data_IF_384471108907
#
_entry.id   IF_384471108907
#
_cell.length_a   1.000
_cell.length_b   1.000
_cell.length_c   1.000
_cell.angle_alpha   90.00
_cell.angle_beta   90.00
_cell.angle_gamma   90.00
#
_symmetry.space_group_name_H-M   'P 1'
#
loop_
_entity.id
_entity.type
_entity.pdbx_description
1 polymer ?
#
# COMPACT_ATOMS: atom_id res chain seq x y z
N UNK A 1 -18.56 1.90 -19.06
CA UNK A 1 -17.48 2.01 -18.06
C UNK A 1 -16.14 1.30 -18.30
N UNK A 2 -15.63 2.46 -18.87
CA UNK A 2 -14.12 1.65 -18.54
C UNK A 2 -13.23 2.12 -17.17
N UNK A 3 -12.24 0.74 -16.74
CA UNK A 3 -11.47 0.78 -15.67
C UNK A 3 -10.59 1.00 -15.79
N UNK A 4 -9.45 1.41 -15.55
CA UNK A 4 -7.92 1.66 -15.55
C UNK A 4 -7.41 1.45 -14.11
N UNK A 5 -6.19 0.41 -14.18
CA UNK A 5 -5.49 0.17 -13.09
C UNK A 5 -3.74 1.44 -13.39
N UNK A 6 -3.77 1.50 -12.21
CA UNK A 6 -2.41 2.45 -11.92
C UNK A 6 -1.44 1.98 -10.81
N UNK A 7 -0.10 1.96 -10.99
CA UNK A 7 0.81 1.58 -9.83
C UNK A 7 1.93 2.75 -10.42
N UNK A 8 2.83 2.75 -8.96
CA UNK A 8 4.08 3.23 -9.25
C UNK A 8 5.19 2.14 -8.77
N UNK A 9 6.29 1.93 -9.20
CA UNK A 9 7.56 0.89 -8.74
C UNK A 9 9.24 1.51 -8.89
N UNK A 10 9.53 1.42 -8.37
CA UNK A 10 11.04 1.36 -8.26
C UNK A 10 11.66 0.25 -7.50
N UNK A 11 13.22 -0.09 -8.19
CA UNK A 11 13.43 -1.19 -7.53
C UNK A 11 12.45 -2.42 -6.73
N UNK A 12 11.94 -2.68 -6.93
CA UNK A 12 10.94 -3.89 -6.80
C UNK A 12 12.11 -5.21 -6.37
N UNK A 13 12.27 -5.59 -7.44
CA UNK A 13 13.41 -6.96 -6.94
C UNK A 13 14.80 -6.61 -5.74
N UNK A 14 15.00 -5.44 -5.73
CA UNK A 14 15.86 -5.30 -4.64
C UNK A 14 15.24 -5.29 -3.52
N UNK A 15 13.68 -4.27 -3.25
CA UNK A 15 13.29 -4.64 -2.20
C UNK A 15 12.38 -5.71 -2.06
N UNK A 16 12.26 -6.54 -2.56
CA UNK A 16 11.38 -8.09 -2.57
C UNK A 16 10.26 -7.39 -2.39
N UNK A 17 9.70 -6.36 -3.22
CA UNK A 17 8.28 -6.58 -3.13
C UNK A 17 7.63 -7.19 -4.69
N UNK A 18 6.32 -7.58 -4.02
CA UNK A 18 5.66 -8.60 -5.53
C UNK A 18 5.11 -7.79 -6.51
N UNK A 19 5.28 -7.07 -7.51
CA UNK A 19 5.48 -6.12 -8.09
C UNK A 19 4.27 -6.75 -9.05
N UNK A 20 4.92 -8.31 -9.92
CA UNK A 20 4.40 -8.62 -10.86
C UNK A 20 3.16 -9.42 -9.94
N UNK A 21 2.96 -10.43 -9.10
CA UNK A 21 1.77 -10.82 -8.82
C UNK A 21 0.86 -9.75 -7.96
N UNK A 22 1.11 -8.77 -7.77
CA UNK A 22 0.20 -7.53 -7.29
C UNK A 22 -0.90 -6.76 -8.81
N UNK A 23 0.09 -6.49 -9.69
CA UNK A 23 -0.41 -6.14 -11.06
C UNK A 23 -1.78 -7.45 -11.21
N UNK A 24 -1.32 -8.41 -11.65
CA UNK A 24 -1.62 -9.38 -12.19
C UNK A 24 -2.89 -10.06 -11.11
N UNK A 25 -3.13 -9.52 -10.27
CA UNK A 25 -4.07 -9.48 -9.22
C UNK A 25 -5.40 -8.50 -9.07
N UNK A 26 -5.25 -7.29 -10.17
CA UNK A 26 -5.68 -6.52 -10.49
C UNK A 26 -6.11 -6.20 -12.27
N UNK A 27 -5.07 -7.09 -13.00
CA UNK A 27 -5.27 -7.18 -14.70
C UNK A 27 -6.81 -7.94 -15.01
N UNK A 28 -7.43 -8.47 -14.08
CA UNK A 28 -8.99 -9.01 -14.39
C UNK A 28 -9.99 -8.19 -14.32
N UNK A 29 -9.73 -7.09 -13.71
CA UNK A 29 -10.64 -6.41 -13.63
C UNK A 29 -10.97 -4.87 -13.84
N UNK A 30 -9.46 -4.81 -14.95
CA UNK A 30 -9.36 -3.50 -15.80
C UNK A 30 -9.41 -3.35 -17.14
N UNK A 31 -9.32 -2.31 -17.88
CA UNK A 31 -9.61 -2.41 -19.46
C UNK A 31 -7.58 -2.25 -19.53
N UNK A 32 -7.17 -1.14 -19.19
CA UNK A 32 -5.62 -1.03 -19.28
C UNK A 32 -4.86 -0.74 -17.78
N UNK A 33 -3.50 -0.99 -17.36
CA UNK A 33 -3.08 -0.79 -16.36
C UNK A 33 -1.81 -0.12 -16.90
N UNK A 34 -1.58 1.03 -15.87
CA UNK A 34 -0.31 2.23 -16.28
C UNK A 34 0.70 2.21 -14.83
N UNK A 35 1.61 1.92 -15.67
CA UNK A 35 3.01 1.81 -14.31
C UNK A 35 3.58 2.75 -14.59
N UNK A 36 3.99 3.72 -13.78
CA UNK A 36 5.06 4.51 -13.89
C UNK A 36 6.58 3.99 -12.79
N UNK A 37 7.41 3.24 -14.06
CA UNK A 37 8.78 2.82 -13.67
C UNK A 37 9.92 3.62 -13.26
N UNK A 38 10.56 4.14 -12.19
CA UNK A 38 11.37 4.98 -11.75
C UNK A 38 12.65 4.21 -12.53
N UNK A 39 13.20 5.18 -12.26
CA UNK A 39 15.11 5.16 -12.85
C UNK A 39 15.34 3.49 -11.79
N UNK A 40 15.39 2.54 -11.93
CA UNK A 40 15.64 1.34 -11.09
C UNK A 40 17.75 1.62 -11.23
N UNK A 41 17.58 1.08 -10.16
CA UNK A 41 19.30 0.65 -10.63
C UNK A 41 19.81 -0.73 -11.67
N UNK A 42 21.02 -0.31 -12.08
CA UNK A 42 21.55 -1.18 -13.24
C UNK A 42 21.35 -2.92 -12.76
N UNK A 43 21.47 -2.91 -11.70
CA UNK A 43 21.59 -4.46 -11.21
C UNK A 43 19.21 -4.99 -10.22
N UNK A 44 18.89 -4.35 -10.63
CA UNK A 44 17.27 -3.97 -10.43
C UNK A 44 16.69 -4.83 -11.88
N UNK A 45 15.96 -6.25 -11.32
CA UNK A 45 15.19 -6.77 -12.46
C UNK A 45 14.08 -6.21 -12.74
N UNK A 46 13.59 -5.57 -11.74
CA UNK A 46 11.92 -4.79 -12.14
C UNK A 46 11.00 -4.85 -13.41
N UNK A 47 11.92 -4.01 -14.43
CA UNK A 47 11.14 -3.79 -15.62
C UNK A 47 11.00 -5.10 -16.30
N UNK A 48 12.18 -6.02 -16.36
CA UNK A 48 12.18 -7.50 -16.64
C UNK A 48 10.87 -8.43 -16.10
N UNK A 49 11.04 -8.26 -14.90
CA UNK A 49 9.60 -8.80 -14.16
C UNK A 49 8.44 -8.33 -14.77
N UNK A 50 8.10 -6.55 -14.79
CA UNK A 50 6.79 -6.47 -15.49
C UNK A 50 6.97 -6.81 -16.75
N UNK A 51 7.40 -6.81 -17.45
CA UNK A 51 7.72 -6.78 -18.78
C UNK A 51 7.11 -8.68 -19.11
N UNK A 52 8.06 -9.15 -18.15
CA UNK A 52 7.24 -10.96 -17.92
C UNK A 52 5.80 -10.96 -18.15
N UNK A 53 5.06 -9.92 -17.55
CA UNK A 53 3.30 -10.32 -17.56
C UNK A 53 3.37 -9.93 -18.83
N UNK A 54 2.84 -11.06 -19.52
CA UNK A 54 2.04 -11.35 -20.93
C UNK A 54 0.62 -10.48 -21.18
N UNK A 55 0.46 -9.37 -21.30
CA UNK A 55 -0.79 -8.57 -20.98
C UNK A 55 -0.82 -7.15 -21.91
N UNK A 56 -1.53 -7.42 -23.00
CA UNK A 56 -1.41 -5.93 -23.76
C UNK A 56 -2.52 -4.54 -22.98
N UNK A 57 -2.72 -5.26 -22.00
CA UNK A 57 -3.64 -3.92 -21.37
C UNK A 57 -2.60 -2.83 -19.85
N UNK A 58 -0.69 -3.60 -19.92
CA UNK A 58 -0.45 -2.99 -19.37
C UNK A 58 0.66 -1.84 -20.46
N UNK A 59 0.63 -0.86 -19.77
CA UNK A 59 1.26 0.46 -20.46
C UNK A 59 2.89 1.10 -19.53
N UNK A 60 3.73 0.87 -19.51
CA UNK A 60 4.79 1.35 -19.16
C UNK A 60 5.43 2.89 -18.95
N UNK A 61 5.53 3.68 -18.34
CA UNK A 61 5.61 5.00 -18.74
C UNK A 61 7.08 5.41 -17.74
N UNK A 62 8.12 5.47 -18.08
CA UNK A 62 9.36 5.77 -17.89
C UNK A 62 9.76 6.98 -17.02
N UNK A 63 10.12 6.96 -15.82
CA UNK A 63 9.91 7.85 -14.78
C UNK A 63 11.43 8.19 -14.19
N UNK A 64 11.79 9.13 -13.45
CA UNK A 64 12.93 9.22 -12.94
C UNK A 64 12.58 10.13 -11.35
N UNK A 65 12.95 9.41 -10.33
CA UNK A 65 12.22 9.63 -9.17
C UNK A 65 13.36 11.15 -8.75
N UNK A 66 13.19 12.19 -8.15
CA UNK A 66 13.73 13.18 -7.32
C UNK A 66 12.98 13.49 -6.23
N UNK A 67 14.01 12.61 -4.64
CA UNK A 67 13.85 12.40 -4.19
C UNK A 67 13.96 13.84 -2.79
N UNK A 68 14.76 14.77 -3.60
CA UNK A 68 15.98 16.01 -3.16
C UNK A 68 13.60 17.09 -3.59
N UNK A 69 13.72 17.42 -4.64
CA UNK A 69 12.56 17.82 -5.10
C UNK A 69 11.40 17.74 -4.06
N UNK A 70 10.89 16.07 -4.29
CA UNK A 70 10.08 15.99 -3.40
C UNK A 70 10.08 15.12 -2.13
N UNK A 71 10.57 15.74 -1.20
CA UNK A 71 11.22 14.86 -0.20
C UNK A 71 9.91 14.30 0.87
N UNK A 72 10.51 14.20 1.69
CA UNK A 72 9.50 13.27 3.24
C UNK A 72 8.56 12.32 2.31
N UNK A 73 9.28 11.55 1.34
CA UNK A 73 8.03 10.71 0.56
C UNK A 73 7.19 11.32 -0.41
N UNK A 74 6.88 12.53 -0.60
CA UNK A 74 6.18 13.22 -1.75
C UNK A 74 6.48 12.82 -2.88
N UNK A 75 7.61 12.20 -3.25
CA UNK A 75 7.70 11.86 -4.52
C UNK A 75 6.85 10.37 -4.79
N UNK A 76 6.55 10.00 -3.57
CA UNK A 76 5.28 8.92 -4.16
C UNK A 76 4.20 9.10 -4.46
N UNK A 77 3.74 10.30 -4.31
CA UNK A 77 2.13 10.73 -4.06
C UNK A 77 2.95 11.51 -5.84
N UNK A 78 3.88 12.01 -6.27
CA UNK A 78 4.04 12.56 -7.64
C UNK A 78 4.18 11.60 -8.87
N UNK A 79 4.88 10.44 -8.62
CA UNK A 79 4.82 9.48 -9.17
C UNK A 79 3.48 8.63 -9.54
N UNK A 80 2.84 8.92 -8.35
CA UNK A 80 1.12 8.00 -8.44
C UNK A 80 0.38 8.96 -9.58
N UNK A 81 0.74 10.02 -9.23
CA UNK A 81 -0.13 10.92 -10.33
C UNK A 81 0.48 10.70 -11.79
N UNK A 82 1.81 10.85 -12.26
CA UNK A 82 2.22 10.49 -13.01
C UNK A 82 1.67 9.38 -14.22
N UNK A 83 1.06 8.29 -13.21
CA UNK A 83 0.66 6.56 -13.82
C UNK A 83 -1.03 6.95 -13.72
N UNK A 84 -1.73 7.87 -13.09
CA UNK A 84 -2.84 8.28 -12.77
C UNK A 84 -3.43 9.34 -14.08
N UNK A 85 -2.69 10.26 -14.45
CA UNK A 85 -2.89 11.26 -15.63
C UNK A 85 -2.90 10.22 -17.06
N UNK A 86 -1.90 9.40 -16.80
CA UNK A 86 -2.26 8.29 -18.29
C UNK A 86 -3.58 7.66 -18.39
N UNK A 87 -4.33 7.34 -17.13
CA UNK A 87 -5.33 6.78 -17.33
C UNK A 87 -6.65 7.39 -18.09
N UNK A 88 -7.36 5.99 -18.88
CA UNK A 88 -8.01 7.07 -20.16
C UNK A 88 -9.27 6.76 -19.32
N UNK A 89 -9.73 6.15 -18.09
CA UNK A 89 -10.93 4.71 -17.84
C UNK A 89 -11.90 6.09 -16.78
N UNK A 90 -12.93 5.74 -16.72
CA UNK A 90 -14.24 6.15 -16.11
C UNK A 90 -13.59 6.07 -14.32
N UNK A 91 -13.22 5.06 -13.73
CA UNK A 91 -12.83 4.43 -12.94
C UNK A 91 -11.48 4.08 -13.14
N UNK A 92 -10.68 4.46 -11.60
CA UNK A 92 -9.28 4.24 -11.21
C UNK A 92 -8.95 3.69 -10.28
N UNK A 93 -8.32 2.48 -10.68
CA UNK A 93 -7.80 1.47 -9.18
C UNK A 93 -6.61 1.53 -9.19
N UNK A 94 -6.20 2.28 -8.17
CA UNK A 94 -4.86 2.58 -7.50
C UNK A 94 -4.48 1.28 -6.54
N UNK A 95 -3.23 0.70 -7.18
CA UNK A 95 -2.97 -0.49 -6.17
C UNK A 95 -1.36 -0.20 -5.85
N UNK A 96 -0.58 -0.52 -4.36
CA UNK A 96 0.60 -0.14 -4.44
C UNK A 96 1.09 -1.64 -4.68
N UNK A 97 2.36 -1.35 -4.62
CA UNK A 97 3.27 -2.78 -5.37
C UNK A 97 3.47 -3.80 -4.96
N UNK A 98 2.86 -3.58 -3.87
CA UNK A 98 3.31 -4.67 -2.33
C UNK A 98 1.65 -5.18 -1.75
N UNK A 99 0.16 -4.72 -2.93
CA UNK A 99 -0.56 -5.04 -1.61
C UNK A 99 -1.23 -5.75 -3.56
N UNK A 100 -2.92 -6.59 -3.05
CA UNK A 100 -2.94 -7.78 -4.07
C UNK A 100 -4.58 -7.30 -3.94
N UNK A 101 -5.54 -7.89 -4.87
CA UNK A 101 -7.05 -8.03 -4.33
C UNK A 101 -7.29 -9.50 -4.83
N UNK A 102 -7.86 -10.34 -3.72
CA UNK A 102 -8.47 -11.60 -4.26
C UNK A 102 -9.56 -11.32 -5.10
N UNK A 103 -9.46 -12.78 -5.59
CA UNK A 103 -10.21 -12.60 -7.14
C UNK A 103 -11.91 -12.94 -6.45
N UNK A 104 -12.33 -13.23 -5.15
CA UNK A 104 -13.56 -13.28 -4.23
C UNK A 104 -13.64 -12.01 -4.58
N UNK A 105 -13.62 -11.02 -4.41
CA UNK A 105 -14.11 -10.07 -3.96
C UNK A 105 -14.34 -8.76 -5.48
N UNK A 106 -14.00 -9.67 -6.47
CA UNK A 106 -14.27 -9.13 -8.31
C UNK A 106 -15.79 -9.02 -8.32
N UNK A 107 -16.76 -9.48 -8.34
CA UNK A 107 -18.11 -9.09 -8.69
C UNK A 107 -18.32 -7.63 -7.73
N UNK A 108 -17.87 -7.83 -6.11
CA UNK A 108 -18.37 -7.23 -5.22
C UNK A 108 -17.80 -5.94 -5.47
N UNK A 109 -16.65 -5.37 -6.18
CA UNK A 109 -15.64 -4.56 -6.88
C UNK A 109 -16.16 -4.21 -7.66
N UNK A 110 -16.68 -4.76 -8.56
CA UNK A 110 -18.13 -4.25 -10.32
C UNK A 110 -19.01 -4.17 -9.85
N UNK A 111 -19.64 -4.65 -9.12
CA UNK A 111 -20.81 -3.73 -8.31
C UNK A 111 -21.10 -2.60 -7.88
N UNK A 112 -20.10 -2.69 -7.28
CA UNK A 112 -20.46 -1.02 -6.78
C UNK A 112 -19.49 -0.03 -7.42
N UNK A 113 -18.87 -0.30 -8.90
CA UNK A 113 -18.48 0.73 -9.89
C UNK A 113 -19.73 1.10 -10.54
N UNK A 114 -20.10 -0.31 -11.25
CA UNK A 114 -21.86 0.24 -11.52
C UNK A 114 -22.67 0.79 -10.70
N UNK A 115 -23.05 0.74 -9.71
CA UNK A 115 -23.85 1.20 -8.72
C UNK A 115 -23.79 3.19 -8.81
N UNK A 116 -22.32 2.89 -8.19
CA UNK A 116 -21.94 4.61 -8.24
C UNK A 116 -21.22 5.02 -9.17
N UNK A 117 -21.15 4.87 -10.85
CA UNK A 117 -20.72 5.51 -11.31
C UNK A 117 -21.37 6.75 -11.95
N UNK A 118 -22.66 6.89 -11.92
CA UNK A 118 -23.19 7.81 -12.17
C UNK A 118 -23.07 8.50 -10.77
N UNK A 119 -23.16 8.53 -9.68
CA UNK A 119 -23.60 9.41 -8.66
C UNK A 119 -22.06 10.47 -8.18
N UNK A 120 -22.79 11.54 -8.45
CA UNK A 120 -21.51 12.79 -8.29
C UNK A 120 -21.16 13.11 -7.08
N UNK A 121 -22.39 12.58 -6.14
CA UNK A 121 -21.95 12.79 -4.52
C UNK A 121 -20.78 11.68 -4.55
N UNK A 122 -20.10 10.74 -5.32
CA UNK A 122 -19.25 9.69 -4.46
C UNK A 122 -17.97 10.31 -5.81
N UNK A 123 -16.74 9.93 -4.88
CA UNK A 123 -15.51 10.27 -5.49
C UNK A 123 -14.72 9.02 -5.67
N UNK A 124 -14.74 8.12 -4.56
CA UNK A 124 -14.00 7.39 -4.78
C UNK A 124 -14.89 5.54 -3.68
N UNK A 125 -13.70 4.59 -3.84
CA UNK A 125 -14.63 3.52 -3.11
C UNK A 125 -13.65 3.08 -2.37
N UNK A 126 -13.95 2.68 -1.01
CA UNK A 126 -13.18 2.42 0.70
C UNK A 126 -12.99 1.22 0.50
N UNK A 127 -12.02 0.44 0.86
CA UNK A 127 -11.87 -0.89 1.18
C UNK A 127 -11.10 -0.96 2.43
N UNK A 128 -11.16 -2.65 2.86
CA UNK A 128 -10.95 -2.77 4.23
C UNK A 128 -10.03 -3.36 4.08
N UNK A 129 -9.02 -3.41 5.09
CA UNK A 129 -7.70 -3.83 4.82
C UNK A 129 -7.32 -5.00 5.80
N UNK A 130 -6.12 -6.00 5.00
CA UNK A 130 -5.48 -7.09 5.39
C UNK A 130 -3.94 -7.09 5.55
N UNK A 131 -3.48 -6.49 6.34
CA UNK A 131 -1.88 -6.22 6.79
C UNK A 131 -1.24 -7.61 7.30
N UNK A 132 -0.62 -8.02 6.57
CA UNK A 132 -0.07 -9.24 6.92
C UNK A 132 1.64 -9.15 7.43
N UNK A 133 2.06 -9.62 8.19
CA UNK A 133 2.99 -9.50 9.50
C UNK A 133 4.53 -10.82 9.63
N UNK A 134 5.39 -10.80 9.00
CA UNK A 134 5.83 -11.59 9.14
C UNK A 134 5.93 -12.91 7.99
N UNK A 135 4.99 -13.17 8.09
CA UNK A 135 4.42 -13.99 7.27
C UNK A 135 3.07 -13.98 6.48
N UNK A 136 2.19 -14.98 6.28
CA UNK A 136 0.86 -15.20 5.04
C UNK A 136 0.29 -15.65 6.21
N UNK A 137 0.19 -15.95 7.45
CA UNK A 137 -0.57 -16.06 8.05
C UNK A 137 -1.20 -15.65 9.80
N UNK A 138 -0.25 -14.53 9.60
CA UNK A 138 -0.23 -13.20 10.40
C UNK A 138 -0.86 -12.25 10.19
N UNK A 139 -2.20 -11.34 10.40
CA UNK A 139 -2.13 -10.06 9.96
C UNK A 139 -2.78 -9.05 11.49
N UNK A 140 -2.84 -7.89 10.93
CA UNK A 140 -3.07 -6.68 11.83
C UNK A 140 -3.80 -6.42 11.80
N UNK A 141 -4.65 -6.62 13.31
CA UNK A 141 -5.94 -5.48 13.39
C UNK A 141 -5.67 -4.71 14.94
N UNK A 142 -4.90 -4.10 14.82
CA UNK A 142 -4.15 -3.22 15.77
C UNK A 142 -4.27 -1.80 15.52
N UNK A 143 -4.86 -0.97 16.55
CA UNK A 143 -5.43 0.50 16.39
C UNK A 143 -3.86 1.11 15.48
N UNK A 144 -2.85 0.86 15.65
CA UNK A 144 -1.80 1.40 14.79
C UNK A 144 -1.46 0.82 12.96
N UNK A 145 -2.95 0.10 12.95
CA UNK A 145 -2.82 0.15 11.46
C UNK A 145 -4.14 0.46 10.85
N UNK A 146 -4.51 1.27 9.97
CA UNK A 146 -5.31 1.75 8.88
C UNK A 146 -5.90 0.68 8.31
N UNK A 147 -7.68 0.48 9.27
CA UNK A 147 -8.40 -0.75 8.68
C UNK A 147 -8.70 -0.54 6.99
N UNK A 148 -8.89 0.60 6.71
CA UNK A 148 -9.62 1.23 5.95
C UNK A 148 -9.00 2.03 4.79
N UNK A 149 -8.40 2.12 3.60
CA UNK A 149 -8.48 3.17 2.33
C UNK A 149 -8.79 3.22 1.08
N UNK A 150 -8.52 4.61 0.68
CA UNK A 150 -9.39 4.60 -0.83
C UNK A 150 -8.16 3.94 -1.58
N UNK A 151 -8.96 2.87 -2.55
CA UNK A 151 -8.01 2.05 -3.61
C UNK A 151 -9.02 2.47 -4.89
N UNK A 152 -10.34 2.56 -5.13
CA UNK A 152 -11.04 3.20 -6.35
C UNK A 152 -11.27 4.82 -6.32
N UNK A 153 -11.09 5.42 -7.48
CA UNK A 153 -11.32 6.67 -7.24
C UNK A 153 -11.97 6.75 -8.85
N UNK A 154 -13.34 7.92 -9.28
CA UNK A 154 -13.67 8.59 -10.08
C UNK A 154 -12.24 9.43 -11.19
N UNK A 155 -12.28 9.01 -12.32
CA UNK A 155 -10.88 10.10 -13.39
C UNK A 155 -11.67 11.03 -13.26
N UNK A 156 -11.14 11.97 -12.15
CA UNK A 156 -11.50 13.87 -11.79
C UNK A 156 -9.91 14.43 -11.87
N UNK A 157 -9.60 15.42 -13.18
CA UNK A 157 -8.32 16.00 -12.89
C UNK A 157 -8.01 16.63 -11.08
N UNK A 158 -9.05 17.05 -10.66
CA UNK A 158 -9.05 17.51 -9.45
C UNK A 158 -8.55 16.54 -8.01
N UNK A 159 -8.33 15.55 -8.48
CA UNK A 159 -8.02 14.56 -7.24
C UNK A 159 -6.64 13.91 -7.52
N UNK A 160 -5.72 14.33 -6.93
CA UNK A 160 -4.16 14.03 -6.92
C UNK A 160 -3.92 13.15 -5.29
N UNK A 161 -2.98 11.93 -5.77
CA UNK A 161 -2.51 11.42 -4.47
C UNK A 161 -1.94 12.59 -3.41
N UNK A 162 -1.93 11.91 -2.05
CA UNK A 162 -1.61 12.73 -0.97
C UNK A 162 -0.20 12.36 -0.26
N UNK A 163 0.60 13.00 -0.33
CA UNK A 163 1.51 12.49 0.96
C UNK A 163 2.65 12.14 0.56
N UNK A 164 2.29 10.66 1.28
CA UNK A 164 3.08 9.63 0.97
C UNK A 164 2.59 8.06 -0.07
N UNK A 165 1.85 8.88 -0.69
CA UNK A 165 0.61 8.45 -1.29
C UNK A 165 -0.02 7.23 -1.36
N UNK A 166 -0.42 7.37 0.24
CA UNK A 166 -1.46 6.35 1.15
C UNK A 166 -2.64 6.89 0.70
N UNK A 167 -3.25 8.23 0.68
CA UNK A 167 -4.68 8.15 -0.22
C UNK A 167 -4.59 9.42 -1.06
N UNK A 168 -6.10 9.98 -1.47
CA UNK A 168 -6.20 10.79 -2.04
C UNK A 168 -6.95 11.99 -1.92
N UNK A 169 -6.79 13.28 -2.23
CA UNK A 169 -7.39 14.43 -1.96
C UNK A 169 -8.15 15.19 -2.95
N UNK A 170 -8.93 15.96 -2.79
CA UNK A 170 -9.66 16.76 -3.65
C UNK A 170 -9.21 18.21 -3.89
N UNK A 171 -8.45 18.74 -4.80
CA UNK A 171 -7.41 20.29 -4.84
C UNK A 171 -8.52 21.30 -5.87
N UNK A 172 -9.37 22.08 -4.75
CA UNK A 172 -9.78 23.01 -6.00
C UNK A 172 -9.43 24.51 -6.38
N UNK A 173 -8.29 24.65 -5.56
CA UNK A 173 -7.15 25.37 -6.57
C UNK A 173 -6.41 24.87 -7.13
N UNK A 174 -5.56 25.71 -8.06
CA UNK A 174 -4.28 25.35 -8.97
C UNK A 174 -3.30 24.21 -8.82
N UNK A 175 -3.26 22.96 -8.89
CA UNK A 175 -2.57 22.34 -8.60
C UNK A 175 -1.04 22.12 -9.66
N UNK A 176 -0.11 22.55 -9.15
CA UNK A 176 0.97 22.97 -9.75
C UNK A 176 2.49 21.80 -9.74
N UNK A 177 1.98 20.42 -9.51
CA UNK A 177 2.54 19.37 -8.95
C UNK A 177 4.16 19.78 -8.60
N UNK A 178 4.19 20.44 -7.67
CA UNK A 178 5.17 20.73 -6.42
C UNK A 178 4.94 20.19 -5.32
N UNK A 179 6.73 19.61 -4.64
CA UNK A 179 6.39 19.19 -3.22
C UNK A 179 5.11 19.50 -2.40
N UNK A 180 4.77 21.13 -2.15
CA UNK A 180 4.01 21.23 -1.52
C UNK A 180 2.45 21.37 -1.73
N UNK A 181 2.58 21.10 -2.76
CA UNK A 181 1.34 21.03 -2.72
C UNK A 181 1.00 19.19 -2.47
N UNK A 182 1.39 18.23 -2.57
CA UNK A 182 1.22 16.98 -2.64
C UNK A 182 1.01 17.05 -0.72
N UNK A 183 1.76 18.02 -0.10
CA UNK A 183 1.80 17.75 1.19
C UNK A 183 0.85 19.29 1.76
N UNK A 184 -0.08 19.72 1.03
CA UNK A 184 -0.85 20.96 1.63
C UNK A 184 -2.28 20.25 2.05
N UNK A 185 -2.54 21.07 3.18
CA UNK A 185 -3.91 20.78 3.95
C UNK A 185 -4.98 21.80 3.26
N UNK A 186 -4.87 22.34 2.51
CA UNK A 186 -5.75 23.17 1.72
C UNK A 186 -6.15 21.95 0.71
N UNK A 187 -6.80 21.10 0.71
CA UNK A 187 -7.69 20.51 -0.28
C UNK A 187 -8.99 19.47 0.67
N UNK A 188 -9.69 18.69 0.01
CA UNK A 188 -10.90 18.30 0.68
C UNK A 188 -10.42 16.61 0.75
N UNK A 189 -10.89 16.28 1.31
CA UNK A 189 -11.00 14.43 1.74
C UNK A 189 -12.27 13.90 0.86
N UNK A 190 -11.83 12.96 0.15
CA UNK A 190 -13.05 12.16 -1.10
C UNK A 190 -13.97 11.59 -0.04
N UNK A 191 -15.45 11.81 -0.57
CA UNK A 191 -16.59 11.53 -0.52
C UNK A 191 -16.57 10.31 -0.91
N UNK A 192 -16.65 8.87 -0.11
CA UNK A 192 -16.60 7.34 -0.83
C UNK A 192 -17.34 6.44 -0.05
N UNK A 193 -17.83 5.65 -0.65
CA UNK A 193 -18.62 4.14 -0.35
C UNK A 193 -17.56 3.17 0.27
N UNK A 194 -17.78 2.24 1.48
CA UNK A 194 -17.50 1.64 1.85
C UNK A 194 -18.17 0.45 1.22
N UNK A 195 -16.82 -0.56 0.39
CA UNK A 195 -17.09 -2.15 -0.08
C UNK A 195 -16.65 -3.40 0.71
N UNK A 196 -17.89 -4.10 0.72
CA UNK A 196 -17.03 -5.33 1.25
C UNK A 196 -15.98 -5.76 0.64
N UNK A 197 -15.13 -5.10 0.58
CA UNK A 197 -14.11 -6.34 -0.32
C UNK A 197 -12.48 -5.79 0.38
N UNK A 198 -11.50 -6.57 0.72
CA UNK A 198 -9.76 -6.68 1.36
C UNK A 198 -9.06 -5.96 0.17
N UNK A 199 -8.27 -5.49 0.75
CA UNK A 199 -7.01 -5.01 0.19
C UNK A 199 -5.85 -5.90 1.04
N UNK A 200 -4.83 -6.85 0.06
CA UNK A 200 -4.64 -8.31 0.93
C UNK A 200 -3.06 -7.25 0.82
N UNK A 201 -2.06 -6.86 1.84
CA UNK A 201 -1.00 -5.69 2.21
C UNK A 201 0.14 -6.47 2.42
N UNK A 202 0.75 -6.96 2.14
CA UNK A 202 2.40 -7.80 2.14
C UNK A 202 3.27 -6.94 2.44
N UNK A 203 3.39 -5.58 2.98
CA UNK A 203 4.49 -4.75 2.77
C UNK A 203 5.26 -4.95 4.05
N UNK A 204 4.83 -6.17 5.03
CA UNK A 204 5.61 -6.54 5.68
C UNK A 204 5.37 -8.03 5.88
N UNK A 205 5.97 -8.27 5.37
CA UNK A 205 6.21 -10.16 4.68
C UNK A 205 7.41 -10.11 3.64
N UNK A 206 8.53 -10.21 4.38
CA UNK A 206 10.02 -10.61 3.78
C UNK A 206 10.58 -11.16 4.58
N UNK A 207 11.71 -11.39 4.15
CA UNK A 207 12.70 -12.09 4.84
C UNK A 207 13.58 -11.09 5.31
N UNK A 208 13.59 -11.15 6.93
CA UNK A 208 13.59 -10.24 8.11
C UNK A 208 15.54 -9.38 7.80
N UNK A 209 16.45 -9.38 6.95
CA UNK A 209 16.88 -9.12 6.49
C UNK A 209 16.84 -7.87 5.52
N UNK A 210 16.08 -8.48 4.19
CA UNK A 210 15.34 -7.57 3.13
C UNK A 210 14.07 -6.68 3.73
N UNK A 211 13.94 -6.83 4.95
CA UNK A 211 12.69 -6.00 5.75
C UNK A 211 13.00 -4.99 6.68
N UNK A 212 14.78 -5.01 6.78
CA UNK A 212 15.78 -4.09 7.53
C UNK A 212 16.57 -3.39 6.63
N UNK A 213 16.76 -3.83 5.12
CA UNK A 213 17.00 -3.14 4.12
C UNK A 213 15.90 -2.42 3.31
N UNK A 214 14.75 -2.79 3.41
CA UNK A 214 13.33 -1.82 2.98
C UNK A 214 13.80 -0.46 4.15
N UNK A 215 13.42 -1.11 5.55
CA UNK A 215 13.15 -0.06 6.32
C UNK A 215 14.14 1.30 6.49
N UNK A 216 15.73 0.66 6.14
CA UNK A 216 16.59 1.77 5.78
C UNK A 216 16.83 2.63 4.50
N UNK A 217 16.03 1.99 3.47
CA UNK A 217 15.97 2.64 1.83
C UNK A 217 14.22 3.95 2.51
N UNK A 218 13.34 2.92 3.19
CA UNK A 218 12.50 4.32 3.78
C UNK A 218 12.85 5.38 4.46
N UNK A 219 13.46 5.30 5.39
CA UNK A 219 13.79 6.32 6.50
C UNK A 219 15.04 7.50 5.36
N UNK A 220 15.98 6.66 4.69
CA UNK A 220 16.41 7.50 3.44
C UNK A 220 16.12 8.15 3.01
N UNK A 221 14.22 7.98 2.25
CA UNK A 221 13.86 8.30 1.45
C UNK A 221 12.59 9.52 2.13
N UNK A 222 12.45 9.32 3.38
CA UNK A 222 11.71 10.50 4.00
C UNK A 222 12.83 11.30 5.14
N UNK A 223 13.73 11.03 5.44
CA UNK A 223 14.69 12.06 6.30
C UNK A 223 15.89 12.58 5.46
N UNK A 224 15.91 11.72 4.25
CA UNK A 224 17.47 12.44 3.90
C UNK A 224 18.34 11.19 4.54
N UNK A 225 19.77 10.93 3.48
CA UNK A 225 20.91 9.95 3.79
C UNK A 225 21.23 10.10 5.32
N UNK A 226 21.99 11.54 5.43
CA UNK A 226 22.51 11.65 6.60
C UNK A 226 21.41 12.29 7.37
N UNK A 227 20.55 12.18 7.72
CA UNK A 227 19.61 12.07 9.09
C UNK A 227 19.25 10.59 9.42
N UNK A 228 18.95 9.99 8.40
CA UNK A 228 18.20 8.56 8.45
C UNK A 228 19.62 7.79 9.12
N UNK A 229 21.37 8.48 8.74
CA UNK A 229 22.44 7.59 9.23
C UNK A 229 22.87 8.13 10.79
N UNK A 230 22.49 9.19 11.07
CA UNK A 230 22.40 9.62 12.57
C UNK A 230 21.57 9.14 13.27
N UNK A 231 20.09 8.90 12.60
CA UNK A 231 18.95 8.63 13.42
C UNK A 231 19.20 7.20 14.19
N UNK A 232 19.30 6.32 12.46
CA UNK A 232 19.20 4.93 12.38
C UNK A 232 20.09 4.22 11.63
N UNK A 233 21.19 4.52 11.59
CA UNK A 233 22.31 4.01 11.45
C UNK A 233 22.97 2.90 12.05
N UNK A 234 22.43 2.78 13.50
CA UNK A 234 22.40 1.43 14.38
C UNK A 234 21.33 0.50 14.16
N UNK A 235 20.31 0.70 13.48
CA UNK A 235 19.20 -0.28 13.30
C UNK A 235 19.58 -1.67 13.14
N UNK A 236 19.18 -2.68 13.28
CA UNK A 236 19.53 -3.98 13.36
C UNK A 236 19.69 -4.36 12.06
N UNK A 237 20.86 -5.33 11.48
CA UNK A 237 20.59 -5.59 10.03
C UNK A 237 20.00 -6.94 9.64
N UNK A 238 18.98 -7.39 10.89
CA UNK A 238 18.10 -8.50 10.99
C UNK A 238 16.92 -7.71 11.35
N UNK A 239 15.57 -7.98 10.71
CA UNK A 239 14.82 -7.09 11.43
C UNK A 239 13.98 -8.09 12.34
N UNK A 240 13.69 -7.76 13.62
CA UNK A 240 13.17 -8.49 14.42
C UNK A 240 11.30 -7.97 14.49
N UNK A 241 10.60 -9.49 13.77
CA UNK A 241 9.01 -9.21 14.16
C UNK A 241 8.50 -9.63 15.49
N UNK A 242 9.11 -9.78 16.56
CA UNK A 242 8.22 -10.13 17.75
C UNK A 242 7.83 -11.62 17.43
N UNK A 243 6.79 -11.80 18.50
CA UNK A 243 6.37 -13.05 18.64
C UNK A 243 4.77 -13.19 17.84
N UNK A 244 5.01 -13.83 17.03
CA UNK A 244 3.39 -13.63 15.99
C UNK A 244 2.61 -14.19 16.77
N UNK A 245 2.61 -15.29 17.95
CA UNK A 245 1.19 -15.46 18.90
C UNK A 245 0.78 -14.12 18.93
N UNK A 246 1.01 -13.07 19.60
CA UNK A 246 0.27 -12.01 19.90
C UNK A 246 -0.47 -11.18 18.33
N UNK A 247 -0.42 -11.71 17.70
CA UNK A 247 -0.95 -11.40 15.92
C UNK A 247 -2.23 -12.33 15.83
N UNK A 248 -3.13 -12.12 15.12
CA UNK A 248 -4.53 -12.59 14.18
C UNK A 248 -3.88 -13.57 13.36
N UNK A 249 -4.49 -15.00 13.61
CA UNK A 249 -4.36 -15.55 12.57
C UNK A 249 -5.06 -15.65 11.25
N UNK A 250 -4.64 -15.83 9.82
CA UNK A 250 -5.51 -15.68 9.10
C UNK A 250 -5.52 -16.88 8.65
N UNK A 251 -6.99 -17.25 8.22
CA UNK A 251 -7.43 -18.65 8.08
C UNK A 251 -8.22 -18.94 6.66
N UNK A 252 -7.73 -17.84 6.16
CA UNK A 252 -8.78 -17.82 4.60
C UNK A 252 -7.77 -17.63 3.95
N UNK A 253 -8.09 -17.77 2.34
CA UNK A 253 -7.27 -17.97 0.89
C UNK A 253 -6.44 -16.86 0.28
N UNK A 254 -5.59 -16.65 0.24
CA UNK A 254 -5.01 -15.86 -0.62
C UNK A 254 -5.00 -15.61 -2.16
N UNK A 255 -4.88 -14.57 -2.75
CA UNK A 255 -4.72 -13.93 -4.54
C UNK A 255 -4.32 -14.85 -5.11
N UNK A 256 -5.02 -15.84 -5.62
CA UNK A 256 -4.50 -16.89 -6.76
C UNK A 256 -3.46 -15.94 -7.60
N UNK A 257 -3.02 -14.93 -8.04
CA UNK A 257 -1.49 -14.07 -8.42
C UNK A 257 -1.02 -13.56 -7.27
N UNK A 258 -0.96 -14.22 -6.27
CA UNK A 258 -0.34 -13.78 -4.88
C UNK A 258 0.54 -15.65 -4.91
N UNK A 259 -0.01 -16.78 -5.24
CA UNK A 259 0.52 -18.16 -4.89
C UNK A 259 1.81 -18.27 -5.58
N UNK A 260 2.33 -18.06 -6.53
CA UNK A 260 3.98 -17.99 -7.34
C UNK A 260 4.60 -17.26 -6.00
N UNK A 261 4.31 -16.37 -5.62
CA UNK A 261 5.49 -15.37 -4.50
C UNK A 261 5.34 -16.15 -3.07
N UNK A 262 3.90 -16.69 -2.71
CA UNK A 262 3.77 -17.22 -1.72
C UNK A 262 5.08 -18.65 -1.33
N UNK A 263 4.68 -19.19 -2.69
CA UNK A 263 5.54 -20.79 -2.58
C UNK A 263 7.06 -20.71 -2.39
N UNK A 264 7.51 -18.86 -2.60
CA UNK A 264 9.53 -18.55 -2.29
C UNK A 264 9.25 -18.36 -0.69
N UNK A 265 8.06 -18.40 -0.13
CA UNK A 265 8.91 -18.16 1.46
C UNK A 265 9.66 -19.44 1.87
N UNK A 266 10.54 -18.96 2.44
CA UNK A 266 11.88 -19.97 3.32
C UNK A 266 12.06 -19.41 4.51
N UNK A 267 11.87 -18.19 4.97
CA UNK A 267 12.39 -17.85 6.09
C UNK A 267 11.57 -17.83 7.58
N UNK A 268 10.80 -19.08 7.63
CA UNK A 268 9.98 -19.71 8.66
C UNK A 268 10.69 -19.61 10.00
N UNK A 269 11.92 -20.35 9.82
CA UNK A 269 13.10 -20.49 10.89
C UNK A 269 13.37 -19.24 11.32
N UNK A 270 13.39 -18.36 10.44
CA UNK A 270 13.98 -16.97 11.37
C UNK A 270 13.22 -16.30 11.67
N UNK A 271 11.55 -16.49 11.83
CA UNK A 271 10.62 -15.89 12.88
C UNK A 271 10.21 -16.42 14.18
N UNK A 272 9.63 -15.51 14.92
CA UNK A 272 9.09 -16.06 16.18
C UNK A 272 7.78 -16.30 16.72
N UNK A 273 7.45 -17.88 16.62
CA UNK A 273 6.14 -17.97 16.70
C UNK A 273 5.61 -17.61 17.97
N UNK A 274 6.09 -17.70 18.97
CA UNK A 274 5.91 -18.09 20.70
C UNK A 274 6.96 -17.61 21.26
N UNK A 275 6.68 -17.13 22.89
CA UNK A 275 7.69 -16.69 23.53
C UNK A 275 8.06 -15.30 23.78
N UNK A 276 9.00 -14.44 24.35
CA UNK A 276 8.76 -13.27 24.83
C UNK A 276 9.66 -12.79 23.73
N UNK A 277 9.04 -11.52 23.56
CA UNK A 277 10.20 -10.58 22.53
C UNK A 277 11.24 -10.42 23.06
N UNK A 278 12.26 -10.00 21.92
CA UNK A 278 13.79 -9.49 22.63
C UNK A 278 13.86 -8.40 23.27
N UNK A 279 14.27 -8.06 24.31
CA UNK A 279 14.14 -6.64 25.40
C UNK A 279 14.90 -5.91 24.91
N UNK A 280 15.72 -6.21 23.69
CA UNK A 280 17.40 -5.78 23.59
C UNK A 280 17.21 -4.34 22.11
N UNK A 281 16.08 -4.83 21.75
CA UNK A 281 15.01 -3.97 20.67
C UNK A 281 14.03 -3.23 21.22
N UNK A 282 13.76 -2.02 20.26
CA UNK A 282 12.73 -1.39 20.55
C UNK A 282 11.11 -1.62 20.45
N UNK A 283 10.60 -1.76 21.42
CA UNK A 283 9.25 -2.74 21.14
C UNK A 283 8.27 -1.81 19.76
N UNK A 284 7.64 -3.04 19.16
CA UNK A 284 6.71 -2.16 18.50
C UNK A 284 5.55 -2.07 18.90
N UNK A 285 4.68 -1.02 18.57
CA UNK A 285 3.13 0.02 18.87
C UNK A 285 2.64 -1.27 18.91
N UNK A 286 2.41 -1.68 18.28
CA UNK A 286 1.29 -3.08 18.51
C UNK A 286 1.44 -4.44 19.71
N UNK A 287 3.01 -4.39 20.24
CA UNK A 287 2.68 -5.09 21.48
C UNK A 287 3.03 -3.85 22.43
N UNK A 288 2.66 -2.98 22.48
CA UNK A 288 2.72 -2.14 23.68
C UNK A 288 1.30 -2.19 23.94
N UNK A 289 1.08 -2.64 25.37
CA UNK A 289 0.07 -2.99 26.43
C UNK A 289 -1.50 -1.92 26.50
N UNK A 290 -0.89 -0.91 25.90
CA UNK A 290 -1.79 0.31 25.99
C UNK A 290 -2.86 -0.04 24.35
N UNK A 291 -2.29 -0.37 23.37
CA UNK A 291 -2.76 -0.58 22.27
C UNK A 291 -3.55 -1.70 21.94
N UNK A 292 -2.53 -2.98 22.83
CA UNK A 292 -3.57 -4.21 22.94
C UNK A 292 -4.96 -4.41 23.13
N UNK A 293 -5.04 -3.59 24.70
CA UNK A 293 -5.75 -3.19 25.23
C UNK A 293 -7.58 -2.45 24.38
N UNK A 294 -6.64 -1.61 24.06
CA UNK A 294 -7.34 -1.07 23.04
C UNK A 294 -8.23 -1.49 21.34
N UNK A 295 -6.92 -2.02 20.86
CA UNK A 295 -7.07 -2.66 19.78
C UNK A 295 -8.23 -3.94 20.42
N UNK A 296 -8.50 -4.88 21.06
CA UNK A 296 -9.18 -5.76 21.85
C UNK A 296 -10.40 -5.45 22.19
N UNK A 297 -10.64 -3.81 22.74
CA UNK A 297 -12.35 -3.06 22.91
C UNK A 297 -12.56 -2.85 21.44
N UNK A 298 -11.77 -2.04 20.51
CA UNK A 298 -11.83 -1.73 19.09
C UNK A 298 -12.56 -2.92 18.42
N UNK A 299 -11.85 -4.25 18.59
CA UNK A 299 -12.64 -5.31 17.45
C UNK A 299 -13.60 -5.91 17.95
N UNK A 300 -13.08 -6.03 19.50
CA UNK A 300 -14.46 -7.08 19.96
C UNK A 300 -15.71 -6.01 20.46
N UNK A 301 -15.94 -4.82 20.99
CA UNK A 301 -16.83 -4.02 21.39
C UNK A 301 -17.91 -2.89 20.50
N UNK A 302 -16.42 -2.60 19.65
CA UNK A 302 -17.11 -1.20 18.60
C UNK A 302 -16.76 -2.03 17.09
N UNK A 303 -17.02 -3.69 16.57
CA UNK A 303 -16.85 -3.93 15.32
C UNK A 303 -15.73 -3.61 14.69
N UNK A 304 -14.72 -3.35 15.40
CA UNK A 304 -13.55 -2.93 14.42
C UNK A 304 -13.74 -1.43 13.66
N UNK A 305 -14.29 -0.59 14.95
CA UNK A 305 -14.44 0.67 14.77
C UNK A 305 -13.03 1.78 15.84
N UNK A 306 -12.16 2.37 14.98
CA UNK A 306 -11.27 2.54 15.64
C UNK A 306 -11.68 4.14 16.49
N UNK A 307 -11.05 4.17 17.69
CA UNK A 307 -11.19 5.61 18.99
C UNK A 307 -10.42 6.13 18.18
N UNK A 308 -10.88 7.42 17.70
CA UNK A 308 -10.04 9.12 17.69
C UNK A 308 -9.00 8.26 16.00
N UNK A 309 -9.20 7.58 15.63
CA UNK A 309 -7.97 7.18 14.21
C UNK A 309 -8.40 8.06 13.18
N UNK A 310 -7.59 8.46 12.73
CA UNK A 310 -7.82 9.31 11.22
C UNK A 310 -7.82 9.00 10.27
N UNK A 311 -8.49 9.82 9.69
CA UNK A 311 -9.29 9.15 8.09
C UNK A 311 -9.21 9.72 7.13
N UNK A 312 -8.91 9.28 6.50
CA UNK A 312 -8.63 10.21 4.71
C UNK A 312 -9.97 10.13 4.09
N UNK A 313 -10.70 9.69 4.71
CA UNK A 313 -12.31 9.93 3.60
C UNK A 313 -13.32 10.62 4.66
N UNK A 314 -14.30 10.89 3.80
CA UNK A 314 -15.34 11.02 4.16
C UNK A 314 -16.38 10.17 3.59
N UNK A 315 -17.06 9.90 4.73
CA UNK A 315 -18.10 8.20 4.67
C UNK A 315 -19.38 8.41 4.41
N UNK A 316 -19.90 7.98 2.96
CA UNK A 316 -21.05 8.71 2.81
C UNK A 316 -22.08 7.70 2.74
#
# INVERSE_FOLDING_TARGET
MKISGFTFIKNATKLYIPVKESIESVLPLVDEFVIAIGNCDEDDTTRQLIESIKSDKIKLIETTWDVVKYPRNTEFAHQTDIAKEKCTGDWLIYIQADEAIHENEFETIKTAMKTYWKDDSIDGLLFKYRHFWGDYEHHHKSHKWYPREIRIIKNNPKIHSWRDAQSFRIFENEFNYEAKDYDSEDCKKLNVKLIDAYIFHYGYVRPPEMMSYKTKVMHQSFHGKKTAEEKFGSDPKVFDYGPLQNIYNYKGTHPKAMKPWIDTFDWKEKLQYSGKRDKSRPIHSHEKTFYRILSWFENTILGGRLIGGFKNYNLK
#
